data_IF_824490272878
#
_entry.id   IF_824490272878
#
_cell.length_a   1.000
_cell.length_b   1.000
_cell.length_c   1.000
_cell.angle_alpha   90.00
_cell.angle_beta   90.00
_cell.angle_gamma   90.00
#
_symmetry.space_group_name_H-M   'P 1'
#
loop_
_entity.id
_entity.type
_entity.pdbx_description
1 polymer ?
#
# COMPACT_ATOMS: atom_id res chain seq x y z
N UNK A 1 9.64 -13.46 11.92
CA UNK A 1 9.04 -11.66 12.02
C UNK A 1 7.94 -12.44 13.41
N UNK A 2 7.26 -12.57 12.96
CA UNK A 2 5.66 -12.62 13.86
C UNK A 2 5.48 -12.89 14.64
N UNK A 3 5.93 -13.81 15.71
CA UNK A 3 5.60 -14.24 17.16
C UNK A 3 6.70 -13.66 18.05
N UNK A 4 7.75 -13.41 17.37
CA UNK A 4 8.55 -12.81 18.62
C UNK A 4 8.03 -11.57 18.86
N UNK A 5 7.35 -10.30 17.57
CA UNK A 5 7.19 -9.12 17.97
C UNK A 5 5.58 -9.00 18.66
N UNK A 6 5.10 -10.17 18.60
CA UNK A 6 3.35 -10.31 19.15
C UNK A 6 4.12 -10.58 21.30
N UNK A 7 4.69 -11.43 21.23
CA UNK A 7 5.12 -11.99 22.41
C UNK A 7 5.89 -10.84 22.94
N UNK A 8 6.86 -9.96 23.05
CA UNK A 8 7.33 -8.63 23.65
C UNK A 8 5.96 -7.58 23.84
N UNK A 9 5.75 -7.59 22.47
CA UNK A 9 4.24 -5.97 22.83
C UNK A 9 3.39 -6.62 24.03
N UNK A 10 2.65 -7.66 24.17
CA UNK A 10 1.55 -8.67 25.28
C UNK A 10 2.28 -8.41 26.49
N UNK A 11 3.52 -8.55 26.48
CA UNK A 11 4.38 -8.28 27.90
C UNK A 11 4.09 -7.13 28.27
N UNK A 12 4.87 -6.26 27.46
CA UNK A 12 4.82 -5.32 27.51
C UNK A 12 3.17 -4.22 28.32
N UNK A 13 2.53 -4.89 27.71
CA UNK A 13 1.24 -4.16 27.53
C UNK A 13 0.82 -4.86 29.09
N UNK A 14 0.79 -6.29 29.25
CA UNK A 14 0.65 -6.59 30.56
C UNK A 14 1.58 -6.18 32.15
N UNK A 15 2.72 -5.76 31.25
CA UNK A 15 3.41 -4.79 32.92
C UNK A 15 2.75 -3.55 32.91
N UNK A 16 2.60 -2.74 31.97
CA UNK A 16 2.15 -1.79 31.89
C UNK A 16 0.55 -1.63 32.63
N UNK A 17 -0.17 -2.47 32.50
CA UNK A 17 -1.59 -3.04 33.31
C UNK A 17 -1.30 -2.97 34.45
N UNK A 18 -0.26 -4.25 34.85
CA UNK A 18 -0.20 -4.38 36.24
C UNK A 18 0.37 -3.25 37.09
N UNK A 19 0.89 -2.38 36.58
CA UNK A 19 1.86 -1.19 37.00
C UNK A 19 0.54 -0.06 37.25
N UNK A 20 -0.35 -0.13 36.36
CA UNK A 20 -1.68 0.41 36.29
C UNK A 20 -1.05 1.98 35.48
N UNK A 21 -0.51 1.44 34.69
CA UNK A 21 0.45 2.49 33.55
C UNK A 21 -0.81 2.38 32.23
N UNK A 22 -0.70 2.98 31.38
CA UNK A 22 -1.03 3.10 30.26
C UNK A 22 -0.32 2.51 29.43
N UNK A 23 -0.90 1.93 28.06
CA UNK A 23 -0.04 1.20 27.33
C UNK A 23 -0.40 1.94 25.79
N UNK A 24 0.68 2.33 25.11
CA UNK A 24 1.92 2.57 24.87
C UNK A 24 2.43 3.61 25.92
N UNK A 25 3.76 3.31 26.37
CA UNK A 25 4.40 4.78 27.18
C UNK A 25 5.83 4.96 26.57
N UNK A 26 6.48 5.89 27.03
CA UNK A 26 7.64 6.49 26.61
C UNK A 26 8.50 5.22 27.15
N UNK A 27 8.24 4.47 28.28
CA UNK A 27 9.21 3.64 28.39
C UNK A 27 9.27 2.21 27.58
N UNK A 28 8.11 1.84 27.21
CA UNK A 28 7.66 0.71 26.49
C UNK A 28 8.31 1.02 25.29
N UNK A 29 8.54 2.35 24.18
CA UNK A 29 9.14 2.60 23.03
C UNK A 29 10.34 2.43 23.28
N UNK A 30 10.77 2.86 24.70
CA UNK A 30 12.55 2.60 25.01
C UNK A 30 12.53 1.54 24.97
N UNK A 31 12.48 0.65 25.71
CA UNK A 31 12.87 -0.68 25.70
C UNK A 31 12.75 -1.74 24.30
N UNK A 32 11.32 -1.25 23.76
CA UNK A 32 11.59 -2.29 22.53
C UNK A 32 12.23 -1.43 21.21
N UNK A 33 12.83 -0.53 21.23
CA UNK A 33 14.09 0.43 20.41
C UNK A 33 15.30 0.11 20.80
N UNK A 34 15.40 -0.22 21.85
CA UNK A 34 16.47 -1.22 22.43
C UNK A 34 16.63 -2.59 22.58
N UNK A 35 15.83 -3.25 22.17
CA UNK A 35 15.71 -4.53 21.74
C UNK A 35 15.51 -5.02 20.51
N UNK A 36 14.93 -4.04 19.35
CA UNK A 36 15.30 -3.82 18.07
C UNK A 36 16.61 -3.75 17.84
N UNK A 37 16.75 -2.65 18.25
CA UNK A 37 18.56 -2.28 17.98
C UNK A 37 19.47 -3.55 18.34
N UNK A 38 19.26 -4.31 19.80
CA UNK A 38 19.91 -5.34 19.94
C UNK A 38 20.10 -6.81 18.88
N UNK A 39 19.03 -6.73 18.62
CA UNK A 39 18.07 -7.84 17.81
C UNK A 39 18.33 -8.00 16.81
N UNK A 40 17.93 -6.77 16.23
CA UNK A 40 17.56 -6.56 14.74
C UNK A 40 18.11 -5.84 14.24
N UNK A 41 19.81 -5.78 14.33
CA UNK A 41 20.10 -4.17 13.69
C UNK A 41 20.52 -4.49 12.34
N UNK A 42 20.70 -5.95 11.43
CA UNK A 42 21.24 -6.21 10.84
C UNK A 42 20.12 -6.48 9.88
N UNK A 43 18.79 -6.67 10.18
CA UNK A 43 17.45 -6.78 9.15
C UNK A 43 17.69 -5.52 8.27
N UNK A 44 17.63 -6.01 6.95
CA UNK A 44 17.07 -5.22 5.99
C UNK A 44 15.38 -4.71 5.74
N UNK A 45 15.27 -3.60 6.44
CA UNK A 45 13.91 -3.15 6.23
C UNK A 45 13.48 -3.17 4.40
N UNK A 46 12.99 -4.54 4.32
CA UNK A 46 12.16 -4.51 2.57
C UNK A 46 11.29 -3.63 2.29
N UNK A 47 11.38 -2.73 2.42
CA UNK A 47 10.30 -1.35 2.51
C UNK A 47 9.82 -1.67 0.29
N UNK A 48 8.55 -2.67 0.25
CA UNK A 48 7.75 -2.38 -0.65
C UNK A 48 7.70 -0.90 -1.24
N UNK A 49 8.04 -0.18 -2.01
CA UNK A 49 7.77 1.19 -2.02
C UNK A 49 6.38 1.20 -2.76
N UNK A 50 5.39 0.93 -1.60
CA UNK A 50 3.93 1.33 -2.29
C UNK A 50 3.55 2.63 -2.39
N UNK A 51 4.12 3.37 -3.27
CA UNK A 51 3.96 4.70 -3.95
C UNK A 51 3.59 4.40 -5.23
N UNK A 52 2.73 5.73 -5.56
CA UNK A 52 2.20 5.91 -6.97
C UNK A 52 2.88 6.25 -7.82
N UNK A 53 2.81 5.59 -9.31
CA UNK A 53 3.55 5.98 -10.27
C UNK A 53 3.73 7.17 -10.93
N UNK A 54 4.65 8.02 -10.82
CA UNK A 54 4.45 9.16 -11.09
C UNK A 54 3.55 9.91 -11.84
N UNK A 55 3.16 10.86 -11.65
CA UNK A 55 1.46 11.41 -12.35
C UNK A 55 1.12 11.70 -13.59
N UNK A 56 2.59 11.75 -14.48
CA UNK A 56 2.70 11.96 -15.83
C UNK A 56 2.34 10.53 -16.89
N UNK A 57 2.78 9.25 -15.70
CA UNK A 57 2.77 8.01 -16.16
C UNK A 57 0.97 7.81 -16.33
N UNK A 58 0.69 7.85 -14.79
CA UNK A 58 -0.34 7.41 -14.99
C UNK A 58 -1.74 8.29 -15.33
N UNK A 59 -1.77 9.57 -15.47
CA UNK A 59 -2.27 10.22 -16.54
C UNK A 59 -2.58 9.32 -18.18
N UNK A 60 -1.24 9.38 -18.30
CA UNK A 60 -0.98 8.67 -19.76
C UNK A 60 -1.40 7.68 -20.11
N UNK A 61 -1.50 6.83 -18.56
CA UNK A 61 -2.32 5.25 -18.91
C UNK A 61 -3.65 5.26 -18.69
N UNK A 62 -4.08 5.94 -17.81
CA UNK A 62 -5.93 6.69 -18.01
C UNK A 62 -6.34 6.67 -19.38
N UNK A 63 -5.30 7.85 -19.64
CA UNK A 63 -5.98 8.96 -21.65
C UNK A 63 -6.02 7.73 -22.59
N UNK A 64 -4.55 6.55 -22.73
CA UNK A 64 -5.00 5.64 -23.47
C UNK A 64 -6.01 4.95 -24.15
N UNK A 65 -6.89 4.17 -22.58
CA UNK A 65 -7.65 3.37 -23.10
C UNK A 65 -9.29 4.09 -23.19
N UNK A 66 -9.53 5.25 -22.38
CA UNK A 66 -10.16 6.18 -22.71
C UNK A 66 -10.64 6.69 -24.07
N UNK A 67 -9.36 7.04 -24.70
CA UNK A 67 -9.21 7.51 -26.81
C UNK A 67 -9.69 6.74 -27.10
N UNK A 68 -8.68 5.07 -26.44
CA UNK A 68 -9.23 3.85 -27.72
C UNK A 68 -10.91 3.53 -27.72
N UNK A 69 -11.43 3.62 -26.39
CA UNK A 69 -12.81 3.24 -26.40
C UNK A 69 -13.63 4.10 -27.24
N UNK A 70 -13.34 5.52 -27.00
CA UNK A 70 -14.19 6.58 -28.05
C UNK A 70 -13.44 6.46 -29.41
N UNK A 71 -12.34 6.04 -29.92
CA UNK A 71 -11.94 5.61 -31.39
C UNK A 71 -12.96 4.28 -31.91
N UNK A 72 -12.99 3.26 -30.59
CA UNK A 72 -13.61 1.63 -31.06
C UNK A 72 -14.93 2.52 -31.58
N UNK A 73 -15.99 3.19 -30.60
CA UNK A 73 -17.42 3.57 -30.49
C UNK A 73 -17.31 4.64 -31.95
N UNK A 74 -16.76 5.29 -32.45
CA UNK A 74 -16.34 6.21 -34.32
C UNK A 74 -16.53 5.61 -34.76
N UNK A 75 -15.76 4.10 -34.52
CA UNK A 75 -15.23 3.69 -35.68
C UNK A 75 -16.60 2.74 -36.47
N UNK A 76 -17.31 2.21 -35.04
CA UNK A 76 -18.29 0.80 -34.99
C UNK A 76 -19.63 2.03 -35.51
N UNK A 77 -20.00 2.95 -35.16
CA UNK A 77 -20.71 4.08 -35.97
C UNK A 77 -20.54 4.77 -37.27
N UNK A 78 -19.43 4.86 -37.57
CA UNK A 78 -19.54 4.50 -38.82
C UNK A 78 -19.37 3.87 -40.03
N UNK A 79 -19.02 2.44 -39.95
CA UNK A 79 -18.92 1.76 -40.46
C UNK A 79 -20.67 1.12 -40.41
N UNK A 80 -20.91 1.09 -39.27
CA UNK A 80 -22.74 0.97 -39.51
C UNK A 80 -23.14 1.82 -40.30
N UNK A 81 -23.33 3.32 -40.01
CA UNK A 81 -23.81 3.92 -40.76
C UNK A 81 -23.52 3.71 -42.40
N UNK A 82 -21.99 3.32 -43.06
CA UNK A 82 -21.91 2.89 -44.34
C UNK A 82 -22.26 1.40 -44.35
N UNK A 83 -22.69 0.47 -44.14
CA UNK A 83 -23.45 -0.83 -44.24
C UNK A 83 -24.77 -0.68 -44.69
N UNK A 84 -25.55 0.72 -43.92
CA UNK A 84 -26.64 1.08 -43.62
C UNK A 84 -27.14 1.65 -45.40
N UNK A 85 -26.02 2.39 -45.61
CA UNK A 85 -26.30 3.34 -47.16
C UNK A 85 -25.80 2.16 -48.58
N UNK A 86 -25.08 1.10 -47.79
CA UNK A 86 -25.22 0.49 -48.74
C UNK A 86 -26.21 -0.92 -48.97
N UNK A 87 -26.62 -1.18 -48.34
CA UNK A 87 -27.87 -2.34 -48.29
C UNK A 87 -29.04 -1.43 -49.38
#
# INVERSE_FOLDING_TARGET
>A
MGLYGITKGKCTEREANNASCFWPNPFAERFITAIHKQFFSNCTLDNVHWEDPPDEILITLILIPVMLTCAMIMLVVWCSKRSDILV
#
